data_IF_466868069197
#
_entry.id   IF_466868069197
#
_cell.length_a   1.000
_cell.length_b   1.000
_cell.length_c   1.000
_cell.angle_alpha   90.00
_cell.angle_beta   90.00
_cell.angle_gamma   90.00
#
_symmetry.space_group_name_H-M   'P 1'
#
loop_
_entity.id
_entity.type
_entity.pdbx_description
1 polymer ?
#
# COMPACT_ATOMS: atom_id res chain seq x y z
N UNK A 1 -10.15 -11.05 5.03
CA UNK A 1 -11.94 -11.22 4.83
C UNK A 1 -12.01 -10.05 3.94
N UNK A 2 -11.80 -9.18 3.66
CA UNK A 2 -12.66 -8.38 2.76
C UNK A 2 -12.10 -7.83 1.56
N UNK A 3 -10.98 -8.56 1.14
CA UNK A 3 -10.28 -9.02 -0.16
C UNK A 3 -11.81 -9.92 -1.04
N UNK A 4 -11.45 -10.80 -0.35
CA UNK A 4 -12.11 -11.91 -0.89
C UNK A 4 -14.11 -11.78 -1.16
N UNK A 5 -14.48 -11.42 0.26
CA UNK A 5 -15.76 -11.12 -0.45
C UNK A 5 -16.33 -9.38 -1.40
N UNK A 6 -15.04 -8.49 -1.58
CA UNK A 6 -14.93 -7.84 -2.92
C UNK A 6 -14.86 -8.31 -3.67
N UNK A 7 -14.03 -9.35 -4.12
CA UNK A 7 -13.53 -10.06 -5.71
C UNK A 7 -14.91 -10.43 -6.18
N UNK A 8 -15.56 -11.12 -4.86
CA UNK A 8 -17.25 -11.47 -5.07
C UNK A 8 -18.20 -10.78 -6.11
N UNK A 9 -18.19 -9.77 -4.72
CA UNK A 9 -19.30 -8.79 -5.10
C UNK A 9 -18.58 -8.21 -6.69
N UNK A 10 -17.71 -8.11 -7.16
CA UNK A 10 -16.78 -7.56 -8.70
C UNK A 10 -17.17 -8.52 -9.88
N UNK A 11 -17.42 -9.84 -9.52
CA UNK A 11 -17.41 -10.84 -10.94
C UNK A 11 -18.85 -10.77 -11.49
N UNK A 12 -19.78 -10.27 -10.64
CA UNK A 12 -20.91 -10.39 -11.91
C UNK A 12 -21.34 -8.98 -12.50
N UNK A 13 -19.94 -7.98 -12.42
CA UNK A 13 -19.51 -6.63 -12.96
C UNK A 13 -18.61 -7.20 -14.54
N UNK A 14 -17.92 -8.46 -13.93
CA UNK A 14 -16.99 -8.77 -15.00
C UNK A 14 -17.67 -10.18 -16.08
N UNK A 15 -19.03 -10.00 -15.60
CA UNK A 15 -19.92 -10.97 -16.53
C UNK A 15 -20.44 -10.58 -17.14
N UNK A 16 -21.36 -9.03 -16.60
CA UNK A 16 -22.64 -8.32 -17.25
C UNK A 16 -22.55 -8.61 -18.48
N UNK A 17 -23.01 -8.86 -19.45
CA UNK A 17 -23.62 -8.38 -20.66
C UNK A 17 -24.51 -7.33 -20.82
N UNK A 18 -25.21 -6.89 -22.00
CA UNK A 18 -26.34 -6.10 -22.35
C UNK A 18 -25.35 -4.47 -22.63
N UNK A 19 -26.49 -3.85 -22.32
CA UNK A 19 -26.13 -2.15 -22.50
C UNK A 19 -25.51 -1.65 -21.85
N UNK A 20 -24.28 -1.30 -22.17
CA UNK A 20 -22.63 -0.67 -21.13
C UNK A 20 -22.78 -1.54 -20.27
N UNK A 21 -22.50 -2.43 -21.06
CA UNK A 21 -21.41 -4.05 -20.68
C UNK A 21 -19.93 -3.60 -20.77
N UNK A 22 -19.51 -2.91 -21.73
CA UNK A 22 -18.38 -2.37 -21.89
C UNK A 22 -17.46 -1.74 -20.78
N UNK A 23 -18.75 -1.24 -20.09
CA UNK A 23 -17.88 0.06 -19.42
C UNK A 23 -18.36 -0.38 -17.76
N UNK A 24 -19.17 -1.68 -18.21
CA UNK A 24 -18.63 -2.48 -16.63
C UNK A 24 -17.75 -3.67 -16.60
N UNK A 25 -17.19 -4.33 -17.53
CA UNK A 25 -16.08 -4.89 -18.00
C UNK A 25 -14.99 -4.13 -18.09
N UNK A 26 -14.64 -3.16 -18.20
CA UNK A 26 -13.74 -2.29 -17.69
C UNK A 26 -13.40 -2.06 -16.32
N UNK A 27 -14.26 -1.23 -15.92
CA UNK A 27 -14.36 -1.12 -13.91
C UNK A 27 -14.16 -2.73 -13.86
N UNK A 28 -14.88 -3.68 -13.66
CA UNK A 28 -14.75 -4.88 -13.13
C UNK A 28 -13.40 -5.44 -13.46
N UNK A 29 -12.45 -5.44 -14.75
CA UNK A 29 -11.30 -6.15 -14.72
C UNK A 29 -10.46 -5.34 -14.25
N UNK A 30 -10.25 -3.77 -14.20
CA UNK A 30 -9.48 -2.58 -13.36
C UNK A 30 -9.50 -2.63 -11.84
N UNK A 31 -10.45 -3.09 -11.13
CA UNK A 31 -11.07 -3.74 -10.15
C UNK A 31 -10.67 -4.87 -9.56
N UNK A 32 -10.65 -5.93 -10.27
CA UNK A 32 -10.78 -6.93 -10.00
C UNK A 32 -8.71 -7.50 -10.26
N UNK A 33 -8.00 -7.04 -10.89
CA UNK A 33 -7.29 -7.13 -11.33
C UNK A 33 -6.13 -6.42 -10.00
N UNK A 34 -6.72 -4.86 -9.77
CA UNK A 34 -5.85 -4.35 -8.98
C UNK A 34 -6.22 -5.14 -7.42
N UNK A 35 -7.35 -5.34 -6.94
CA UNK A 35 -7.51 -6.60 -5.41
C UNK A 35 -6.55 -7.50 -5.48
N UNK A 36 -6.49 -8.23 -6.92
CA UNK A 36 -5.38 -9.11 -6.70
C UNK A 36 -3.70 -8.51 -6.69
N UNK A 37 -3.39 -7.51 -7.11
CA UNK A 37 -2.05 -7.21 -7.12
C UNK A 37 -2.19 -6.25 -5.84
N UNK A 38 -2.76 -5.33 -5.25
CA UNK A 38 -2.92 -5.45 -3.80
C UNK A 38 -2.57 -6.74 -2.47
N UNK A 39 -3.68 -7.43 -2.91
CA UNK A 39 -3.25 -8.32 -2.24
C UNK A 39 -1.85 -9.44 -2.23
N UNK A 40 -1.49 -9.38 -3.37
CA UNK A 40 -0.05 -10.56 -3.55
C UNK A 40 0.64 -9.23 -3.61
N UNK A 41 1.27 -8.18 -3.85
CA UNK A 41 2.42 -7.18 -3.64
C UNK A 41 2.20 -6.30 -1.99
N UNK A 42 0.56 -5.64 -2.28
CA UNK A 42 0.53 -4.68 -0.86
C UNK A 42 1.10 -5.33 0.90
N UNK A 43 0.39 -6.95 0.56
CA UNK A 43 0.88 -7.60 1.60
C UNK A 43 2.85 -7.64 2.34
N UNK A 44 3.64 -7.47 1.08
CA UNK A 44 5.04 -7.55 0.95
C UNK A 44 5.46 -5.36 0.56
N UNK A 45 4.63 -4.92 -0.01
CA UNK A 45 4.71 -3.77 -0.31
C UNK A 45 4.69 -3.02 1.25
N UNK A 46 3.25 -3.27 1.57
CA UNK A 46 3.36 -2.13 3.04
C UNK A 46 4.30 -2.21 3.79
N UNK A 47 4.52 -3.17 4.42
CA UNK A 47 6.26 -3.25 5.53
C UNK A 47 7.30 -2.93 4.72
N UNK A 48 7.47 -3.11 3.75
CA UNK A 48 8.50 -2.60 3.13
C UNK A 48 8.99 -0.58 3.04
N UNK A 49 7.65 -0.38 2.05
CA UNK A 49 7.54 1.40 2.63
C UNK A 49 7.61 1.62 3.59
N UNK A 50 6.78 1.04 4.64
CA UNK A 50 7.12 1.56 6.51
C UNK A 50 8.31 1.56 7.06
N UNK A 51 9.18 0.60 6.69
CA UNK A 51 10.59 0.47 7.47
C UNK A 51 11.42 1.72 6.38
N UNK A 52 11.21 1.51 4.76
CA UNK A 52 12.22 2.77 3.98
C UNK A 52 11.50 4.09 4.80
N UNK A 53 10.61 4.49 4.39
CA UNK A 53 9.87 5.46 5.25
C UNK A 53 10.09 5.75 7.22
N UNK A 54 10.28 4.95 7.42
CA UNK A 54 11.13 5.16 8.98
C UNK A 54 12.34 5.56 8.71
N UNK A 55 13.25 5.07 8.16
CA UNK A 55 14.24 4.61 8.46
C UNK A 55 15.06 6.00 7.86
N UNK A 56 13.93 6.86 6.25
CA UNK A 56 14.68 8.00 6.46
C UNK A 56 14.26 9.07 6.97
N UNK A 57 12.75 9.01 7.44
CA UNK A 57 12.49 9.75 8.74
C UNK A 57 13.39 10.15 9.86
N UNK A 58 14.04 8.71 10.40
CA UNK A 58 14.74 8.68 11.62
C UNK A 58 16.05 9.60 11.13
N UNK A 59 17.22 9.06 9.91
CA UNK A 59 17.90 9.80 9.28
C UNK A 59 17.49 11.53 9.45
N UNK A 60 16.39 11.98 9.28
CA UNK A 60 16.27 13.71 9.22
C UNK A 60 15.84 14.02 10.67
N UNK A 61 15.51 12.83 11.75
CA UNK A 61 15.30 13.43 12.82
C UNK A 61 16.74 13.26 13.73
N UNK A 62 17.88 13.43 13.09
CA UNK A 62 19.52 13.37 14.19
C UNK A 62 19.41 14.70 13.89
N UNK A 63 19.23 15.15 15.32
CA UNK A 63 19.90 16.86 15.85
C UNK A 63 21.13 15.93 16.00
N UNK A 64 22.10 16.59 16.20
CA UNK A 64 23.52 16.41 16.38
C UNK A 64 23.45 16.62 17.97
N UNK A 65 23.98 15.46 18.68
CA UNK A 65 24.20 15.35 20.20
C UNK A 65 25.71 15.46 20.20
N UNK A 66 26.58 16.08 20.03
CA UNK A 66 27.85 16.08 19.70
C UNK A 66 28.61 17.59 20.10
N UNK A 67 28.09 17.72 21.52
CA UNK A 67 28.66 19.18 22.25
C UNK A 67 28.63 19.11 23.39
N UNK A 68 28.58 17.92 24.29
CA UNK A 68 28.15 17.97 25.85
C UNK A 68 29.17 17.15 27.03
N UNK A 69 29.83 16.32 25.88
CA UNK A 69 30.45 15.41 27.14
C UNK A 69 32.42 15.58 27.54
N UNK A 70 32.41 16.70 27.21
CA UNK A 70 34.25 16.97 27.44
C UNK A 70 34.39 17.81 28.93
N UNK A 71 33.26 18.49 29.27
CA UNK A 71 33.18 19.79 30.46
C UNK A 71 33.39 19.60 31.68
N UNK A 72 33.26 18.34 32.43
CA UNK A 72 32.74 17.55 33.45
C UNK A 72 34.65 17.06 33.81
N UNK A 73 35.63 17.38 33.82
CA UNK A 73 36.74 17.24 33.98
C UNK A 73 37.58 18.01 34.12
N UNK A 74 37.40 19.20 34.51
CA UNK A 74 38.43 20.53 34.83
C UNK A 74 37.52 21.24 35.91
#
# INVERSE_FOLDING_TARGET
MTSFAFIAGVVPLVLATGAGAEMRHAMGIAVFAGMLGVTLFGLLLTPVFYVVVRKLALRRAAPETRTGASDQRA
#
